data_IF_798326805518
#
_entry.id   IF_798326805518
#
_cell.length_a   1.000
_cell.length_b   1.000
_cell.length_c   1.000
_cell.angle_alpha   90.00
_cell.angle_beta   90.00
_cell.angle_gamma   90.00
#
_symmetry.space_group_name_H-M   'P 1'
#
loop_
_entity.id
_entity.type
_entity.pdbx_description
1 polymer ?
#
# COMPACT_ATOMS: atom_id res chain seq x y z
N UNK A 1 -21.93 9.29 23.63
CA UNK A 1 -20.69 9.34 22.91
C UNK A 1 -19.80 10.38 22.63
N UNK A 2 -18.80 10.05 23.39
CA UNK A 2 -17.50 11.56 23.18
C UNK A 2 -17.04 11.20 21.22
N UNK A 3 -17.02 12.51 20.94
CA UNK A 3 -16.61 13.08 19.90
C UNK A 3 -15.31 12.34 19.67
N UNK A 4 -14.08 12.18 20.75
CA UNK A 4 -12.71 11.15 19.78
C UNK A 4 -13.37 9.43 19.52
N UNK A 5 -14.15 9.18 19.96
CA UNK A 5 -15.22 8.21 20.04
C UNK A 5 -15.55 7.83 18.46
N UNK A 6 -16.19 8.81 18.27
CA UNK A 6 -16.98 9.03 16.74
C UNK A 6 -15.65 8.93 15.75
N UNK A 7 -14.72 9.78 16.14
CA UNK A 7 -13.55 9.84 15.32
C UNK A 7 -13.13 8.53 15.10
N UNK A 8 -12.70 7.36 16.03
CA UNK A 8 -12.37 6.35 16.11
C UNK A 8 -12.68 5.64 15.21
N UNK A 9 -13.63 5.56 15.03
CA UNK A 9 -14.62 4.85 14.00
C UNK A 9 -14.20 5.09 12.36
N UNK A 10 -14.29 6.56 12.35
CA UNK A 10 -13.66 6.65 11.18
C UNK A 10 -12.49 6.56 10.27
N UNK A 11 -11.39 6.75 11.78
CA UNK A 11 -9.61 6.05 11.70
C UNK A 11 -9.93 4.83 11.52
N UNK A 12 -10.82 4.07 11.67
CA UNK A 12 -10.29 2.85 11.50
C UNK A 12 -10.84 2.30 10.17
N UNK A 13 -12.04 3.20 9.45
CA UNK A 13 -12.39 2.64 8.47
C UNK A 13 -11.24 3.13 7.18
N UNK A 14 -10.46 4.59 7.80
CA UNK A 14 -9.36 4.76 6.66
C UNK A 14 -8.52 4.22 6.98
N UNK A 15 -8.06 3.44 7.86
CA UNK A 15 -6.86 2.49 8.07
C UNK A 15 -6.99 1.21 7.18
N UNK A 16 -8.66 1.00 7.58
CA UNK A 16 -8.78 -0.15 6.10
C UNK A 16 -8.74 -0.35 4.65
N UNK A 17 -8.69 0.78 4.28
CA UNK A 17 -9.02 1.06 2.80
C UNK A 17 -7.62 1.64 2.72
N UNK A 18 -6.67 2.37 3.36
CA UNK A 18 -5.22 2.39 3.47
C UNK A 18 -4.88 0.89 3.20
N UNK A 19 -5.14 -0.18 3.64
CA UNK A 19 -4.81 -1.09 4.12
C UNK A 19 -4.87 -2.12 2.72
N UNK A 20 -6.15 -2.18 2.28
CA UNK A 20 -6.53 -2.35 1.27
C UNK A 20 -5.53 -1.75 0.08
N UNK A 21 -5.22 -0.53 -0.03
CA UNK A 21 -4.72 -0.13 -1.37
C UNK A 21 -3.23 -0.54 -0.87
N UNK A 22 -2.47 -0.79 0.02
CA UNK A 22 -1.11 -1.37 0.19
C UNK A 22 -1.15 -2.57 -0.33
N UNK A 23 -1.86 -3.61 0.08
CA UNK A 23 -2.07 -5.10 0.01
C UNK A 23 -2.71 -4.85 -1.41
N UNK A 24 -2.90 -4.64 -2.36
CA UNK A 24 -2.80 -4.15 -3.97
C UNK A 24 -1.20 -3.83 -4.82
N UNK A 25 -1.03 -2.86 -3.70
CA UNK A 25 0.17 -2.31 -4.40
C UNK A 25 1.57 -3.57 -4.32
N UNK A 26 1.25 -4.28 -3.20
CA UNK A 26 2.31 -5.65 -2.78
C UNK A 26 1.98 -6.54 -3.97
N UNK A 27 0.55 -7.04 -4.36
CA UNK A 27 0.50 -7.89 -5.43
C UNK A 27 0.99 -7.10 -6.55
N UNK A 28 0.87 -6.16 -7.01
CA UNK A 28 1.24 -5.34 -8.19
C UNK A 28 2.70 -5.71 -8.30
N UNK A 29 3.36 -5.22 -7.17
CA UNK A 29 4.98 -5.83 -7.50
C UNK A 29 5.34 -6.69 -7.56
N UNK A 30 4.82 -7.63 -6.83
CA UNK A 30 5.33 -9.19 -6.72
C UNK A 30 4.72 -9.67 -8.38
N UNK A 31 3.69 -9.15 -9.01
CA UNK A 31 3.41 -9.44 -10.52
C UNK A 31 4.73 -8.99 -11.69
N UNK A 32 5.36 -7.85 -11.03
CA UNK A 32 6.20 -7.13 -11.95
C UNK A 32 7.44 -8.04 -11.89
N UNK A 33 7.66 -8.35 -10.64
CA UNK A 33 8.84 -9.20 -10.49
C UNK A 33 8.82 -10.50 -11.20
N UNK A 34 7.43 -11.09 -11.42
CA UNK A 34 7.40 -12.86 -12.01
C UNK A 34 7.53 -12.48 -13.24
N UNK A 35 7.03 -11.41 -13.70
CA UNK A 35 7.23 -10.66 -15.25
C UNK A 35 8.51 -10.30 -15.74
N UNK A 36 9.12 -9.73 -14.92
CA UNK A 36 10.17 -9.57 -15.17
C UNK A 36 11.14 -10.62 -15.23
N UNK A 37 11.44 -11.45 -14.30
CA UNK A 37 12.17 -13.08 -14.27
C UNK A 37 11.51 -13.97 -15.74
N UNK A 38 10.31 -14.06 -15.73
CA UNK A 38 9.87 -14.65 -17.25
C UNK A 38 10.56 -14.04 -18.90
N UNK A 39 10.46 -12.50 -18.76
CA UNK A 39 10.52 -11.72 -19.93
C UNK A 39 12.68 -12.12 -19.89
N UNK A 40 13.21 -12.26 -18.90
CA UNK A 40 14.88 -12.81 -18.56
C UNK A 40 14.55 -14.15 -19.14
N UNK A 41 14.17 -15.09 -18.63
CA UNK A 41 14.03 -16.49 -18.85
C UNK A 41 13.98 -16.61 -20.77
N UNK A 42 12.79 -15.48 -21.10
CA UNK A 42 12.56 -15.73 -22.74
C UNK A 42 13.60 -14.86 -23.48
N UNK A 43 14.66 -14.16 -23.04
CA UNK A 43 15.65 -13.44 -23.49
C UNK A 43 16.90 -13.81 -23.58
N UNK A 44 17.29 -15.19 -22.80
CA UNK A 44 18.31 -16.02 -22.33
C UNK A 44 17.99 -16.84 -23.00
N UNK A 45 16.80 -17.90 -23.23
CA UNK A 45 16.73 -19.22 -23.76
C UNK A 45 16.55 -18.66 -25.25
N UNK A 46 16.18 -17.25 -25.82
CA UNK A 46 16.02 -16.54 -27.08
C UNK A 46 17.79 -16.86 -27.76
N UNK A 47 18.65 -15.79 -26.63
CA UNK A 47 19.84 -15.95 -27.35
C UNK A 47 20.84 -17.73 -27.14
N UNK A 48 20.70 -18.38 -26.00
CA UNK A 48 21.05 -19.93 -26.18
C UNK A 48 20.61 -20.71 -27.08
N UNK A 49 19.31 -20.13 -27.81
CA UNK A 49 18.37 -21.12 -29.02
C UNK A 49 19.29 -20.51 -30.14
N UNK A 50 19.92 -19.15 -30.41
CA UNK A 50 20.53 -18.51 -31.39
C UNK A 50 22.42 -19.33 -31.75
N UNK A 51 22.62 -19.29 -30.53
CA UNK A 51 24.29 -19.69 -30.45
C UNK A 51 23.61 -21.05 -31.00
N UNK A 52 22.87 -22.10 -30.20
CA UNK A 52 22.82 -23.42 -30.94
C UNK A 52 22.83 -23.67 -32.66
N UNK A 53 22.00 -23.13 -32.72
CA UNK A 53 21.49 -23.10 -34.15
C UNK A 53 22.38 -22.50 -35.05
N UNK A 54 23.03 -21.40 -34.67
CA UNK A 54 24.35 -20.75 -35.47
C UNK A 54 25.33 -22.05 -35.85
N UNK A 55 26.05 -22.86 -34.72
CA UNK A 55 26.71 -23.89 -35.00
C UNK A 55 26.07 -24.64 -35.96
N UNK A 56 24.96 -24.98 -36.09
CA UNK A 56 24.20 -25.91 -36.67
C UNK A 56 24.12 -25.44 -38.27
N UNK A 57 23.45 -24.53 -38.83
CA UNK A 57 23.72 -23.70 -40.44
C UNK A 57 24.86 -23.65 -40.11
N UNK A 58 26.03 -23.35 -39.51
CA UNK A 58 27.34 -23.13 -40.13
C UNK A 58 27.83 -24.91 -40.98
N UNK A 59 27.64 -26.24 -40.22
CA UNK A 59 27.87 -27.29 -40.83
C UNK A 59 26.88 -27.61 -42.08
N UNK A 60 25.81 -26.83 -42.47
CA UNK A 60 24.85 -26.54 -43.78
C UNK A 60 23.77 -27.45 -43.39
N UNK A 61 22.54 -27.26 -43.42
CA UNK A 61 20.91 -27.62 -43.01
C UNK A 61 20.20 -27.66 -44.13
N UNK A 62 19.16 -28.59 -43.96
CA UNK A 62 18.01 -28.35 -44.86
C UNK A 62 17.23 -27.15 -44.72
N UNK A 63 16.53 -26.77 -45.88
CA UNK A 63 15.58 -25.48 -46.37
C UNK A 63 14.69 -25.57 -44.66
N UNK A 64 13.43 -26.89 -44.25
CA UNK A 64 13.04 -27.10 -43.79
C UNK A 64 13.35 -26.91 -42.53
N UNK A 65 14.43 -27.24 -41.76
CA UNK A 65 14.86 -27.08 -40.68
C UNK A 65 15.20 -25.32 -40.51
N UNK A 66 15.83 -24.83 -41.39
CA UNK A 66 15.98 -23.11 -41.61
C UNK A 66 14.53 -22.54 -41.62
N UNK A 67 13.70 -22.75 -42.03
CA UNK A 67 12.21 -22.00 -41.66
C UNK A 67 11.80 -22.69 -40.40
N UNK A 68 11.76 -23.73 -39.94
CA UNK A 68 11.74 -24.07 -38.21
C UNK A 68 11.47 -23.13 -37.82
N UNK A 69 13.42 -22.71 -37.80
CA UNK A 69 14.16 -21.79 -37.16
C UNK A 69 13.77 -20.57 -36.69
N UNK A 70 13.06 -19.91 -38.59
CA UNK A 70 13.09 -18.41 -38.45
C UNK A 70 11.58 -18.44 -37.93
N UNK A 71 10.28 -19.28 -37.70
CA UNK A 71 9.17 -19.20 -37.22
C UNK A 71 9.50 -19.41 -36.13
N UNK A 72 10.11 -20.21 -35.56
CA UNK A 72 10.19 -20.38 -34.09
C UNK A 72 10.55 -18.99 -33.59
N UNK A 73 12.16 -18.73 -33.99
CA UNK A 73 12.67 -16.99 -33.89
C UNK A 73 11.38 -16.11 -33.38
N UNK A 74 10.77 -15.98 -34.63
CA UNK A 74 9.29 -15.05 -34.43
C UNK A 74 8.80 -15.29 -33.70
N UNK A 75 8.03 -16.17 -33.21
CA UNK A 75 7.33 -16.65 -32.12
C UNK A 75 7.65 -15.78 -30.31
N UNK A 76 8.51 -16.15 -30.71
CA UNK A 76 9.88 -15.05 -29.19
C UNK A 76 9.80 -14.16 -29.62
N UNK A 77 10.09 -13.51 -30.35
CA UNK A 77 10.32 -12.09 -30.67
C UNK A 77 8.71 -11.56 -30.04
N UNK A 78 7.99 -12.00 -30.61
CA UNK A 78 6.43 -11.61 -30.50
C UNK A 78 6.21 -11.59 -29.26
N UNK A 79 6.52 -13.23 -28.35
CA UNK A 79 6.68 -12.98 -26.70
C UNK A 79 7.19 -11.91 -26.16
N UNK A 80 8.52 -11.81 -26.35
CA UNK A 80 9.54 -10.86 -25.50
C UNK A 80 8.43 -9.50 -25.74
N UNK A 81 8.52 -8.89 -27.11
CA UNK A 81 7.24 -7.42 -27.19
C UNK A 81 6.14 -7.43 -26.05
N UNK A 82 5.35 -8.52 -26.23
CA UNK A 82 3.98 -8.90 -25.58
C UNK A 82 4.21 -8.58 -24.23
N UNK A 83 5.49 -9.68 -23.69
CA UNK A 83 5.66 -9.46 -22.11
C UNK A 83 6.15 -8.08 -21.50
N UNK A 84 7.13 -7.07 -22.63
CA UNK A 84 7.60 -6.23 -22.47
C UNK A 84 6.06 -4.82 -22.48
N UNK A 85 5.18 -5.35 -23.11
CA UNK A 85 4.35 -4.38 -22.79
C UNK A 85 3.10 -4.33 -21.57
N UNK A 86 3.17 -5.82 -21.12
CA UNK A 86 2.51 -6.48 -20.18
C UNK A 86 2.98 -5.41 -18.88
N UNK A 87 4.78 -5.27 -18.61
CA UNK A 87 5.35 -4.94 -17.70
C UNK A 87 4.79 -3.50 -17.79
N UNK A 88 5.24 -2.47 -19.38
CA UNK A 88 5.10 -1.40 -18.86
C UNK A 88 3.39 -1.08 -18.56
N UNK A 89 2.80 -1.61 -19.10
CA UNK A 89 1.04 -1.50 -18.14
C UNK A 89 0.96 -1.85 -16.29
N UNK A 90 1.68 -2.76 -15.94
CA UNK A 90 1.87 -3.36 -14.21
C UNK A 90 2.80 -2.07 -13.64
N UNK A 91 3.78 -1.45 -14.72
CA UNK A 91 4.39 -0.11 -13.81
C UNK A 91 3.45 0.91 -13.44
N UNK A 92 2.65 0.84 -14.76
CA UNK A 92 1.52 2.39 -14.40
C UNK A 92 0.68 2.23 -13.57
N UNK A 93 0.41 0.94 -13.52
CA UNK A 93 -0.57 0.00 -12.56
C UNK A 93 0.34 0.70 -11.12
N UNK A 94 1.00 0.03 -10.60
CA UNK A 94 2.17 0.43 -9.82
C UNK A 94 1.76 2.03 -9.20
N UNK A 95 2.07 3.01 -10.40
CA UNK A 95 2.28 4.20 -9.92
C UNK A 95 0.64 4.96 -9.58
N UNK A 96 0.03 4.19 -10.45
CA UNK A 96 -1.23 4.65 -9.98
C UNK A 96 -1.80 4.20 -8.66
N UNK A 97 -1.50 2.51 -8.13
CA UNK A 97 -1.70 2.34 -6.84
C UNK A 97 -0.90 2.98 -5.48
N UNK A 98 0.16 3.03 -5.78
CA UNK A 98 1.22 4.07 -4.75
C UNK A 98 0.76 5.35 -4.66
N UNK A 99 0.20 6.19 -5.50
CA UNK A 99 -0.60 7.38 -5.71
C UNK A 99 -1.65 7.49 -4.78
N UNK A 100 -2.52 6.05 -4.63
CA UNK A 100 -3.61 6.00 -4.00
C UNK A 100 -3.23 5.63 -2.87
N UNK A 101 -2.69 4.36 -2.61
CA UNK A 101 -1.98 4.34 -0.94
C UNK A 101 -1.45 5.82 -0.69
N UNK A 102 -0.80 6.20 -0.69
CA UNK A 102 -0.67 7.74 0.01
C UNK A 102 -1.19 8.57 0.10
N UNK A 103 -2.17 9.13 -0.94
CA UNK A 103 -3.09 9.62 -0.58
C UNK A 103 -4.32 9.37 0.78
N UNK A 104 -4.31 7.65 0.79
CA UNK A 104 -4.89 7.44 2.05
C UNK A 104 -4.45 7.21 2.96
N UNK A 105 -2.88 7.19 3.06
CA UNK A 105 -2.47 6.92 4.44
C UNK A 105 -2.20 8.50 4.78
N UNK A 106 -2.13 9.33 3.98
CA UNK A 106 -2.01 11.12 4.68
C UNK A 106 -3.25 11.19 5.17
N UNK A 107 -4.61 10.73 4.81
CA UNK A 107 -6.28 10.98 5.42
C UNK A 107 -6.10 10.56 6.73
N UNK A 108 -5.62 9.14 6.29
CA UNK A 108 -5.61 8.22 8.06
C UNK A 108 -4.86 9.14 8.94
N UNK A 109 -4.13 9.51 8.93
CA UNK A 109 -2.67 10.34 9.82
C UNK A 109 -3.51 11.71 9.79
N UNK A 110 -4.06 12.25 8.79
CA UNK A 110 -4.76 13.59 9.20
C UNK A 110 -5.54 13.09 10.33
N UNK A 111 -6.88 12.71 10.03
CA UNK A 111 -7.54 12.38 10.93
C UNK A 111 -7.23 11.50 11.87
N UNK A 112 -6.30 10.68 12.32
CA UNK A 112 -5.59 10.31 13.71
C UNK A 112 -5.28 11.21 14.17
N UNK A 113 -4.97 12.81 13.76
CA UNK A 113 -4.40 13.65 14.36
C UNK A 113 -5.74 14.85 15.17
N UNK A 114 -6.67 14.48 14.03
CA UNK A 114 -8.10 15.10 14.28
C UNK A 114 -8.44 14.52 15.72
N UNK A 115 -8.41 13.33 15.90
CA UNK A 115 -8.97 12.33 16.50
C UNK A 115 -8.64 12.62 17.97
N UNK A 116 -7.27 12.37 18.16
CA UNK A 116 -5.65 12.84 19.30
C UNK A 116 -6.35 14.23 19.70
N UNK A 117 -6.50 15.36 19.16
CA UNK A 117 -6.89 16.68 19.31
C UNK A 117 -8.06 16.62 20.19
N UNK A 118 -9.49 16.14 19.88
CA UNK A 118 -10.16 15.97 20.21
C UNK A 118 -10.58 15.21 21.49
N UNK A 119 -10.04 13.68 21.76
CA UNK A 119 -9.44 13.01 23.12
C UNK A 119 -8.68 14.18 23.87
N UNK A 120 -7.78 15.09 23.71
CA UNK A 120 -6.89 15.80 24.53
C UNK A 120 -7.68 17.09 25.11
N UNK A 121 -8.75 17.58 24.01
CA UNK A 121 -10.17 18.49 24.61
C UNK A 121 -10.49 18.24 25.29
N UNK A 122 -11.22 16.94 24.78
CA UNK A 122 -12.48 15.73 26.24
C UNK A 122 -11.86 15.98 27.48
N UNK A 123 -10.37 15.34 27.44
CA UNK A 123 -9.53 15.27 28.89
C UNK A 123 -9.72 16.44 29.50
N UNK A 124 -9.43 17.14 28.95
CA UNK A 124 -9.39 18.76 29.73
C UNK A 124 -10.60 19.17 30.18
N UNK A 125 -11.60 19.28 29.65
CA UNK A 125 -13.02 19.09 30.15
C UNK A 125 -13.68 18.93 31.33
N UNK A 126 -13.14 16.98 31.15
CA UNK A 126 -13.34 16.04 32.62
C UNK A 126 -12.02 16.66 33.99
N UNK A 127 -10.76 16.83 33.57
CA UNK A 127 -10.22 17.39 34.23
C UNK A 127 -10.81 18.90 34.84
N UNK A 128 -11.44 19.60 34.36
CA UNK A 128 -11.75 20.85 34.65
C UNK A 128 -13.44 20.62 35.74
N UNK A 129 -13.76 19.94 35.69
CA UNK A 129 -14.88 19.71 36.12
C UNK A 129 -14.72 18.82 37.40
N UNK A 130 -14.22 18.01 37.40
CA UNK A 130 -13.73 17.23 38.74
C UNK A 130 -12.84 17.92 39.52
N UNK A 131 -12.36 19.34 38.98
CA UNK A 131 -11.72 20.40 40.14
C UNK A 131 -12.71 20.92 40.54
N UNK A 132 -13.66 21.24 39.94
CA UNK A 132 -14.65 22.39 40.13
C UNK A 132 -15.45 21.49 41.32
N UNK A 133 -15.85 20.61 41.03
CA UNK A 133 -16.21 19.77 42.08
C UNK A 133 -16.05 19.35 43.47
N UNK A 134 -14.41 19.23 43.49
CA UNK A 134 -13.29 19.04 44.52
C UNK A 134 -13.90 20.62 45.13
N UNK A 135 -13.77 21.74 44.69
CA UNK A 135 -13.51 22.89 45.03
C UNK A 135 -14.59 23.42 46.02
N UNK A 136 -16.06 22.92 45.37
CA UNK A 136 -17.03 23.02 45.59
C UNK A 136 -17.26 22.21 47.32
N UNK A 137 -16.72 21.30 47.22
CA UNK A 137 -17.37 19.96 48.50
C UNK A 137 -16.00 20.58 49.54
N UNK A 138 -15.17 20.94 49.36
CA UNK A 138 -13.87 21.71 50.13
C UNK A 138 -14.54 23.29 50.40
N UNK A 139 -15.21 23.93 49.57
CA UNK A 139 -16.22 25.07 50.32
C UNK A 139 -17.08 25.24 51.06
N UNK A 140 -18.30 23.35 50.85
CA UNK A 140 -19.14 22.95 51.49
C UNK A 140 -18.56 22.70 53.02
N UNK A 141 -17.64 22.26 53.36
CA UNK A 141 -16.74 21.30 54.67
C UNK A 141 -16.74 22.16 54.92
N UNK A 142 -16.03 23.44 54.66
CA UNK A 142 -15.48 24.50 55.16
C UNK A 142 -16.63 25.41 56.01
N UNK A 143 -17.57 25.56 55.48
CA UNK A 143 -18.66 26.29 56.07
C UNK A 143 -19.49 25.89 57.54
N UNK A 144 -19.73 24.45 57.24
CA UNK A 144 -20.39 23.64 57.92
C UNK A 144 -19.71 23.66 58.89
N UNK A 145 -17.82 23.87 59.21
CA UNK A 145 -17.53 23.29 60.29
C UNK A 145 -17.61 25.30 61.12
N UNK A 146 -17.43 26.09 60.63
CA UNK A 146 -17.89 27.45 61.08
C UNK A 146 -18.99 27.63 61.86
N UNK A 147 -19.65 27.09 61.29
CA UNK A 147 -21.42 27.05 61.84
C UNK A 147 -21.53 26.17 62.91
N UNK A 148 -20.71 25.10 63.26
CA UNK A 148 -20.91 24.22 64.56
C UNK A 148 -19.75 24.45 65.66
N UNK A 149 -18.93 25.79 65.30
CA UNK A 149 -18.31 26.53 66.17
C UNK A 149 -18.58 27.26 66.62
N UNK A 150 -19.76 27.41 67.14
CA UNK A 150 -20.92 29.04 67.81
C UNK A 150 -21.51 28.25 68.53
#
# INVERSE_FOLDING_TARGET
MKRSQRLQVIVDLKADQEKKYLDALGVAQNNKQQKELQLKNLKDYRQDYLQKNEQTLKKGVSVVRLMEFRAFMEKMDKAVVSEEQLLVNIEQEITSLRKNWELAHMTTKNMQKVQNSARTSELKEVEKKEQLEQDERAGRSSVNNGINSA
#
